data_IF_638564172077
#
_entry.id   IF_638564172077
#
_cell.length_a   1.000
_cell.length_b   1.000
_cell.length_c   1.000
_cell.angle_alpha   90.00
_cell.angle_beta   90.00
_cell.angle_gamma   90.00
#
_symmetry.space_group_name_H-M   'P 1'
#
loop_
_entity.id
_entity.type
_entity.pdbx_description
1 polymer ?
#
# COMPACT_ATOMS: atom_id res chain seq x y z
N UNK A 1 7.31 -29.96 8.89
CA UNK A 1 7.21 -28.93 9.52
C UNK A 1 7.99 -28.08 8.57
N UNK A 2 7.98 -26.86 8.55
CA UNK A 2 8.77 -25.58 7.74
C UNK A 2 8.66 -24.43 8.79
N UNK A 3 9.44 -23.58 8.92
CA UNK A 3 9.29 -22.21 9.02
C UNK A 3 10.25 -21.07 8.19
N UNK A 4 9.86 -20.04 8.35
CA UNK A 4 11.05 -18.97 7.72
C UNK A 4 11.80 -18.72 9.24
N UNK A 5 13.01 -18.16 8.57
CA UNK A 5 14.38 -18.05 9.83
C UNK A 5 15.10 -16.70 9.26
N UNK A 6 15.25 -15.28 10.09
CA UNK A 6 16.01 -14.70 9.86
C UNK A 6 17.32 -14.83 10.64
N UNK A 7 18.85 -13.79 9.96
CA UNK A 7 19.84 -13.78 10.93
C UNK A 7 19.32 -12.68 12.36
N UNK A 8 19.86 -13.08 13.28
CA UNK A 8 19.67 -12.16 14.45
C UNK A 8 20.79 -11.05 14.07
N UNK A 9 20.06 -10.17 14.34
CA UNK A 9 20.67 -8.29 14.47
C UNK A 9 21.46 -8.31 15.75
N UNK A 10 21.07 -8.56 16.97
CA UNK A 10 21.89 -8.37 18.15
C UNK A 10 22.33 -10.18 18.50
N UNK A 11 23.25 -9.55 18.91
CA UNK A 11 24.19 -10.80 20.05
C UNK A 11 22.89 -11.03 21.08
N UNK A 12 22.87 -12.31 21.41
CA UNK A 12 21.90 -13.21 22.31
C UNK A 12 22.99 -13.17 23.52
N UNK A 13 22.28 -13.04 24.84
CA UNK A 13 23.09 -13.13 26.18
C UNK A 13 21.97 -13.42 27.43
N UNK A 14 22.36 -14.18 27.94
CA UNK A 14 21.63 -14.74 29.49
C UNK A 14 21.56 -13.67 30.39
N UNK A 15 21.00 -13.55 31.03
CA UNK A 15 21.11 -12.89 32.58
C UNK A 15 20.81 -13.75 33.65
N UNK A 16 21.99 -13.38 34.37
CA UNK A 16 21.92 -13.99 35.83
C UNK A 16 21.11 -13.13 36.71
N UNK A 17 20.42 -14.40 37.75
CA UNK A 17 19.15 -13.94 38.32
C UNK A 17 19.70 -11.73 39.26
N UNK A 18 21.21 -11.53 39.81
CA UNK A 18 21.34 -9.97 40.24
C UNK A 18 21.33 -9.42 38.65
N UNK A 19 20.84 -9.84 37.37
CA UNK A 19 21.05 -8.71 36.27
C UNK A 19 22.01 -8.92 35.59
N UNK A 20 23.32 -9.65 36.46
CA UNK A 20 24.49 -9.37 35.58
C UNK A 20 24.71 -9.96 34.29
N UNK A 21 25.49 -10.27 33.35
CA UNK A 21 25.70 -10.99 31.85
C UNK A 21 26.05 -12.54 32.46
N UNK A 22 25.13 -13.14 32.36
CA UNK A 22 25.88 -15.00 32.34
C UNK A 22 26.49 -15.19 31.20
N UNK A 23 26.23 -15.52 30.28
CA UNK A 23 26.67 -15.74 29.09
C UNK A 23 25.86 -15.56 27.21
N UNK A 24 27.06 -15.25 26.40
CA UNK A 24 26.41 -15.11 25.34
C UNK A 24 26.76 -16.45 24.35
N UNK A 25 25.48 -16.25 23.34
CA UNK A 25 25.49 -17.47 22.36
C UNK A 25 26.09 -16.97 21.54
N UNK A 26 27.03 -17.84 20.66
CA UNK A 26 27.37 -17.36 19.26
C UNK A 26 26.10 -17.08 17.90
N UNK A 27 26.42 -15.79 17.85
CA UNK A 27 25.20 -15.22 17.05
C UNK A 27 24.89 -16.48 15.58
N UNK A 28 26.36 -16.65 14.61
CA UNK A 28 26.53 -17.41 13.75
C UNK A 28 25.55 -18.88 13.84
N UNK A 29 25.53 -19.26 14.56
CA UNK A 29 24.94 -20.86 15.16
C UNK A 29 23.50 -20.87 15.20
N UNK A 30 22.65 -19.60 15.71
CA UNK A 30 21.60 -19.21 16.29
C UNK A 30 20.50 -18.21 14.77
N UNK A 31 19.54 -18.02 14.82
CA UNK A 31 18.28 -17.98 14.17
C UNK A 31 17.32 -17.38 14.55
N UNK A 32 16.59 -16.34 14.15
CA UNK A 32 15.59 -15.65 14.64
C UNK A 32 14.48 -16.77 14.09
N UNK A 33 13.36 -17.15 14.43
CA UNK A 33 12.19 -17.91 13.94
C UNK A 33 10.77 -16.45 13.73
N UNK A 34 10.56 -16.89 12.47
CA UNK A 34 9.84 -15.31 11.81
C UNK A 34 8.64 -16.60 11.45
N UNK A 35 7.17 -15.81 11.04
CA UNK A 35 6.41 -16.46 9.91
C UNK A 35 6.37 -15.91 8.73
N UNK A 36 5.91 -16.80 7.83
CA UNK A 36 4.50 -17.98 8.17
C UNK A 36 5.77 -19.02 8.33
N UNK A 37 4.51 -20.25 9.36
CA UNK A 37 5.28 -21.27 9.11
C UNK A 37 3.70 -22.15 8.88
N UNK A 38 4.52 -23.60 8.43
CA UNK A 38 3.64 -24.36 7.99
C UNK A 38 3.66 -25.84 8.20
N UNK A 39 3.04 -26.55 8.71
CA UNK A 39 2.79 -27.74 8.72
C UNK A 39 1.50 -29.03 8.10
N UNK A 40 2.19 -30.03 8.40
CA UNK A 40 1.07 -30.66 7.74
C UNK A 40 0.47 -31.21 9.22
N UNK A 41 -1.28 -30.93 8.63
CA UNK A 41 -1.99 -30.91 9.93
C UNK A 41 -1.90 -32.09 10.90
N UNK A 42 -1.68 -33.10 10.50
CA UNK A 42 -1.71 -33.97 11.63
C UNK A 42 -0.36 -34.13 12.45
N UNK A 43 0.08 -33.87 11.91
CA UNK A 43 1.77 -33.54 12.63
C UNK A 43 1.56 -32.42 14.03
N UNK A 44 0.84 -31.57 13.63
CA UNK A 44 0.67 -30.30 14.65
C UNK A 44 -0.23 -30.07 15.20
N UNK A 45 -1.52 -30.88 14.77
CA UNK A 45 -2.66 -31.42 15.89
C UNK A 45 -2.39 -32.53 16.87
N UNK A 46 -1.78 -33.47 16.57
CA UNK A 46 -0.45 -34.26 17.24
C UNK A 46 -0.02 -33.59 18.06
N UNK A 47 0.89 -32.91 17.44
CA UNK A 47 2.15 -32.30 18.91
C UNK A 47 1.10 -31.21 20.04
N UNK A 48 -0.01 -31.21 19.25
CA UNK A 48 -0.59 -30.15 20.87
C UNK A 48 -1.76 -31.18 21.15
N UNK A 49 -2.14 -32.25 20.84
CA UNK A 49 -2.79 -33.07 21.84
C UNK A 49 -1.70 -33.80 22.92
N UNK A 50 -1.05 -33.83 22.41
CA UNK A 50 0.61 -34.39 23.77
C UNK A 50 0.91 -32.91 24.45
N UNK A 51 1.06 -32.20 24.20
CA UNK A 51 1.41 -30.97 24.97
C UNK A 51 1.20 -31.29 26.07
N UNK A 52 1.92 -30.63 26.65
CA UNK A 52 1.66 -30.36 28.42
C UNK A 52 1.20 -29.25 29.04
N UNK A 53 0.35 -28.78 29.61
CA UNK A 53 -0.41 -27.58 30.12
C UNK A 53 0.71 -26.30 30.10
N UNK A 54 2.07 -27.12 30.39
CA UNK A 54 3.17 -26.04 30.55
C UNK A 54 4.10 -25.54 29.28
N UNK A 55 3.71 -26.58 28.53
CA UNK A 55 4.32 -25.91 27.27
C UNK A 55 3.47 -25.36 26.48
N UNK A 56 2.25 -25.33 26.50
CA UNK A 56 0.76 -24.76 26.03
C UNK A 56 0.64 -23.17 26.61
N UNK A 57 0.92 -23.12 27.80
CA UNK A 57 0.91 -21.70 28.31
C UNK A 57 2.42 -21.27 28.01
N UNK A 58 3.75 -21.50 28.50
CA UNK A 58 4.96 -20.67 28.45
C UNK A 58 5.92 -21.15 27.07
N UNK A 59 5.39 -22.08 25.79
CA UNK A 59 6.16 -22.54 24.65
C UNK A 59 5.60 -21.37 23.58
N UNK A 60 6.90 -20.77 23.28
CA UNK A 60 6.81 -19.73 22.36
C UNK A 60 6.96 -19.96 21.01
N UNK A 61 7.31 -21.27 20.60
CA UNK A 61 8.01 -22.08 19.36
C UNK A 61 6.93 -23.49 19.18
N UNK A 62 6.23 -23.49 17.77
CA UNK A 62 5.44 -24.58 16.82
C UNK A 62 6.40 -25.40 16.23
N UNK A 63 7.60 -25.27 15.56
CA UNK A 63 8.18 -25.86 15.11
C UNK A 63 9.16 -26.91 16.30
N UNK A 64 9.08 -26.61 17.65
CA UNK A 64 9.41 -26.71 18.80
C UNK A 64 8.45 -27.70 19.33
N UNK A 65 7.58 -27.51 18.96
CA UNK A 65 6.07 -28.65 19.53
C UNK A 65 6.18 -29.82 18.51
N UNK A 66 6.56 -29.54 17.44
CA UNK A 66 6.34 -30.81 16.23
C UNK A 66 7.59 -31.87 16.72
N UNK A 67 8.91 -31.05 16.96
CA UNK A 67 9.76 -31.72 17.15
C UNK A 67 9.91 -32.52 18.28
N UNK A 68 9.71 -31.80 19.65
CA UNK A 68 9.25 -32.67 20.77
C UNK A 68 8.54 -33.82 21.22
N UNK A 69 6.93 -33.26 20.51
CA UNK A 69 6.35 -34.57 20.55
C UNK A 69 5.83 -35.48 19.07
N UNK A 70 6.11 -34.49 18.31
CA UNK A 70 6.40 -35.53 17.01
C UNK A 70 7.28 -36.53 15.96
N UNK A 71 8.50 -35.64 16.63
CA UNK A 71 9.53 -35.99 16.12
C UNK A 71 9.97 -35.67 14.72
N UNK A 72 9.59 -34.05 14.73
CA UNK A 72 9.51 -33.74 13.01
C UNK A 72 10.57 -32.62 12.97
N UNK A 73 11.67 -33.04 12.52
CA UNK A 73 12.73 -31.97 11.99
C UNK A 73 11.97 -30.97 10.99
N UNK A 74 12.26 -29.76 11.68
CA UNK A 74 11.76 -28.58 10.52
C UNK A 74 12.24 -28.06 9.41
N UNK A 75 12.16 -28.31 8.10
CA UNK A 75 12.89 -27.63 7.33
C UNK A 75 12.71 -25.91 7.50
N UNK A 76 14.26 -25.22 8.06
CA UNK A 76 14.20 -24.02 8.07
C UNK A 76 14.50 -23.35 6.68
N UNK A 77 13.89 -21.96 6.48
CA UNK A 77 13.80 -21.54 4.83
C UNK A 77 13.98 -19.95 5.07
N UNK A 78 14.96 -19.58 5.01
CA UNK A 78 15.47 -17.97 4.66
C UNK A 78 14.42 -17.16 3.94
N UNK A 79 14.34 -16.44 5.44
CA UNK A 79 12.87 -15.15 4.86
C UNK A 79 13.82 -13.80 4.54
N UNK A 80 12.81 -12.97 3.99
CA UNK A 80 13.42 -11.48 3.77
C UNK A 80 12.78 -10.57 5.27
N UNK A 81 13.71 -9.66 4.83
CA UNK A 81 13.89 -8.98 5.81
C UNK A 81 12.14 -8.50 5.94
N UNK A 82 11.84 -8.03 5.40
CA UNK A 82 9.89 -7.93 5.26
C UNK A 82 9.27 -8.63 6.78
N UNK A 83 9.68 -10.07 6.78
CA UNK A 83 9.26 -11.01 7.51
C UNK A 83 9.03 -10.46 9.76
N UNK A 84 9.33 -9.32 9.58
CA UNK A 84 9.02 -8.98 10.80
C UNK A 84 7.90 -8.42 11.65
N UNK A 85 7.85 -8.67 12.63
CA UNK A 85 6.41 -8.35 14.02
C UNK A 85 6.37 -6.89 14.08
N UNK A 86 5.54 -6.35 13.46
CA UNK A 86 4.84 -5.03 13.95
C UNK A 86 4.65 -5.10 15.46
N UNK A 87 6.19 -4.77 16.18
CA UNK A 87 5.67 -4.70 17.75
C UNK A 87 5.64 -3.71 18.59
N UNK A 88 6.62 -2.57 18.18
CA UNK A 88 6.98 -1.41 18.38
C UNK A 88 6.23 0.06 17.68
N UNK A 89 6.12 0.85 18.04
CA UNK A 89 5.53 2.33 17.60
C UNK A 89 6.75 2.65 16.39
N UNK A 90 7.74 2.84 16.44
CA UNK A 90 8.77 2.59 14.87
C UNK A 90 8.69 1.57 14.29
N UNK A 91 7.75 0.65 14.27
CA UNK A 91 7.55 -0.78 13.49
C UNK A 91 6.47 -0.04 12.56
N UNK A 92 5.32 0.31 13.43
CA UNK A 92 4.07 1.26 12.96
C UNK A 92 4.95 2.32 11.59
N UNK A 93 5.74 2.58 12.02
CA UNK A 93 6.29 4.16 10.81
C UNK A 93 6.64 3.06 9.61
N UNK A 94 7.57 2.72 10.08
CA UNK A 94 7.94 1.45 8.78
C UNK A 94 7.19 0.79 8.12
N UNK A 95 5.89 0.37 8.66
CA UNK A 95 4.79 -0.41 7.85
C UNK A 95 4.03 0.54 7.31
N UNK A 96 3.62 1.83 7.83
CA UNK A 96 3.00 2.90 6.78
C UNK A 96 4.00 3.33 6.10
N UNK A 97 5.25 3.69 6.01
CA UNK A 97 6.30 3.87 5.07
C UNK A 97 6.12 2.69 3.65
N UNK A 98 6.11 1.75 4.02
CA UNK A 98 6.24 0.40 3.04
C UNK A 98 5.18 0.60 2.33
N UNK A 99 3.68 0.52 2.80
CA UNK A 99 2.91 0.17 2.13
C UNK A 99 2.16 1.67 1.03
N UNK A 100 3.07 2.96 1.66
CA UNK A 100 2.84 4.01 1.23
C UNK A 100 3.45 4.19 0.12
N UNK A 101 4.89 3.82 -0.15
CA UNK A 101 5.88 3.07 -0.70
C UNK A 101 5.44 2.19 -2.07
N UNK A 102 4.89 1.08 -1.83
CA UNK A 102 4.15 0.16 -2.61
C UNK A 102 3.13 0.88 -3.31
N UNK A 103 2.10 1.54 -2.82
CA UNK A 103 0.92 2.36 -3.38
C UNK A 103 1.12 3.30 -4.26
N UNK A 104 2.30 3.65 -4.18
CA UNK A 104 3.02 4.73 -5.22
C UNK A 104 3.65 4.36 -6.28
N UNK A 105 3.79 3.39 -6.55
CA UNK A 105 4.03 2.66 -7.72
C UNK A 105 3.52 2.90 -9.23
N UNK A 106 2.27 3.31 -8.71
CA UNK A 106 1.63 3.09 -10.03
C UNK A 106 0.43 4.38 -9.99
N UNK A 107 0.44 5.13 -11.16
CA UNK A 107 -0.64 6.40 -11.30
C UNK A 107 -1.22 6.01 -12.64
N UNK A 108 -2.58 6.46 -12.88
CA UNK A 108 -3.90 6.33 -13.87
C UNK A 108 -3.73 7.78 -14.04
N UNK A 109 -3.72 7.92 -15.16
CA UNK A 109 -3.80 9.38 -16.10
C UNK A 109 -5.04 8.98 -16.87
N UNK A 110 -5.76 10.01 -16.43
CA UNK A 110 -7.28 10.33 -17.14
C UNK A 110 -7.24 11.54 -18.05
N UNK A 111 -7.48 11.49 -19.27
CA UNK A 111 -7.59 12.39 -20.40
C UNK A 111 -8.82 13.09 -20.96
N UNK A 112 -9.41 13.71 -21.20
CA UNK A 112 -10.17 14.44 -21.88
C UNK A 112 -10.12 14.18 -23.64
N UNK A 113 -10.50 13.68 -24.62
CA UNK A 113 -10.10 13.27 -25.94
C UNK A 113 -10.14 14.40 -26.81
N UNK A 114 -10.23 15.86 -26.01
CA UNK A 114 -9.76 16.91 -26.59
C UNK A 114 -8.60 17.05 -26.96
N UNK A 115 -7.83 17.70 -28.44
CA UNK A 115 -6.29 17.30 -28.69
C UNK A 115 -5.13 18.04 -27.47
N UNK A 116 -5.51 19.36 -26.84
CA UNK A 116 -4.99 19.48 -25.79
C UNK A 116 -4.67 19.01 -24.86
N UNK A 117 -6.23 18.17 -24.32
CA UNK A 117 -5.81 17.80 -22.99
C UNK A 117 -5.14 16.73 -23.25
N UNK A 118 -5.52 15.67 -24.37
CA UNK A 118 -4.33 14.59 -24.47
C UNK A 118 -2.79 14.64 -24.95
N UNK A 119 -2.57 15.72 -25.46
CA UNK A 119 -1.21 16.26 -25.29
C UNK A 119 -0.46 16.31 -24.14
N UNK A 120 -1.37 16.90 -23.12
CA UNK A 120 -0.60 16.94 -21.64
C UNK A 120 -0.61 16.58 -21.15
N UNK A 121 -1.62 14.73 -21.35
CA UNK A 121 -1.74 13.51 -20.49
C UNK A 121 -1.04 12.87 -21.33
N UNK A 122 -0.60 13.00 -22.50
CA UNK A 122 0.97 12.19 -23.53
C UNK A 122 1.91 12.80 -22.53
N UNK A 123 2.55 13.80 -22.30
CA UNK A 123 3.67 14.31 -21.99
C UNK A 123 3.54 14.38 -20.17
N UNK A 124 2.49 14.20 -19.23
CA UNK A 124 2.64 13.67 -17.84
C UNK A 124 2.85 12.48 -17.91
N UNK A 125 2.45 11.51 -18.59
CA UNK A 125 2.41 10.29 -18.93
C UNK A 125 3.95 9.69 -19.18
N UNK A 126 4.55 10.50 -19.88
CA UNK A 126 6.21 10.08 -20.79
C UNK A 126 6.79 11.03 -19.57
N UNK A 127 6.65 12.02 -18.71
CA UNK A 127 7.64 12.44 -17.99
C UNK A 127 7.52 11.74 -16.46
N UNK A 128 6.26 10.84 -16.32
CA UNK A 128 6.32 10.06 -14.86
C UNK A 128 6.50 8.65 -15.36
N UNK A 129 6.65 8.03 -16.70
CA UNK A 129 6.68 6.61 -17.04
C UNK A 129 8.52 6.15 -16.71
N UNK A 130 8.95 7.29 -16.44
CA UNK A 130 10.56 6.77 -16.08
C UNK A 130 10.77 6.61 -14.71
N UNK A 131 9.82 6.74 -13.91
CA UNK A 131 9.69 6.39 -12.10
C UNK A 131 8.78 5.59 -12.11
N UNK A 132 7.90 5.81 -12.68
CA UNK A 132 6.22 5.20 -12.13
C UNK A 132 5.90 4.20 -13.10
N UNK A 133 5.00 3.34 -12.69
CA UNK A 133 4.04 2.66 -13.95
C UNK A 133 2.70 3.82 -14.11
N UNK A 134 2.53 4.07 -15.29
CA UNK A 134 2.00 4.80 -15.67
C UNK A 134 0.70 3.86 -16.30
N UNK A 135 -0.11 3.98 -16.49
CA UNK A 135 -1.48 3.17 -17.15
C UNK A 135 -2.31 4.75 -17.46
N UNK A 136 -2.26 4.59 -18.47
CA UNK A 136 -3.17 6.31 -19.62
C UNK A 136 -4.28 5.39 -19.79
N UNK A 137 -5.20 6.36 -19.73
CA UNK A 137 -6.75 6.59 -20.16
C UNK A 137 -7.39 7.76 -20.81
N UNK A 138 -7.86 7.31 -22.03
CA UNK A 138 -8.16 8.27 -22.72
C UNK A 138 -10.20 8.15 -22.60
N UNK A 139 -10.77 8.86 -21.52
CA UNK A 139 -12.31 8.82 -21.59
C UNK A 139 -12.43 9.95 -22.24
N UNK A 140 -14.07 9.58 -23.13
CA UNK A 140 -15.03 10.34 -22.69
C UNK A 140 -16.26 9.59 -21.79
N UNK A 141 -15.93 10.09 -20.90
CA UNK A 141 -16.95 10.07 -19.34
C UNK A 141 -18.40 9.54 -19.92
N UNK A 142 -18.38 8.54 -20.39
CA UNK A 142 -19.92 7.52 -20.76
C UNK A 142 -19.56 6.32 -19.65
N UNK A 143 -21.33 6.29 -19.02
CA UNK A 143 -21.43 5.52 -17.83
C UNK A 143 -20.54 3.84 -17.31
N UNK A 144 -20.09 3.83 -19.07
CA UNK A 144 -19.89 2.36 -18.98
C UNK A 144 -18.69 2.20 -19.76
N UNK A 145 -17.63 2.31 -19.13
CA UNK A 145 -16.02 2.08 -19.81
C UNK A 145 -15.72 0.91 -19.06
N UNK A 146 -15.56 0.06 -19.68
CA UNK A 146 -14.93 -1.71 -19.47
C UNK A 146 -13.42 -1.25 -19.18
N UNK A 147 -13.03 -0.38 -19.44
CA UNK A 147 -11.33 0.23 -19.48
C UNK A 147 -11.31 0.23 -17.88
N UNK A 148 -12.04 1.49 -17.43
CA UNK A 148 -11.68 2.28 -16.03
C UNK A 148 -12.32 0.87 -15.01
N UNK A 149 -13.47 -0.05 -15.00
CA UNK A 149 -13.40 -1.37 -14.57
C UNK A 149 -12.13 -2.08 -14.67
N UNK A 150 -11.64 -2.61 -15.37
CA UNK A 150 -10.31 -2.97 -15.54
C UNK A 150 -9.11 -2.27 -14.54
N UNK A 151 -9.37 -0.79 -14.64
CA UNK A 151 -8.28 -0.22 -13.81
C UNK A 151 -8.35 -0.39 -12.47
N UNK A 152 -9.86 -0.07 -12.13
CA UNK A 152 -10.16 -0.37 -10.84
C UNK A 152 -9.85 -1.39 -10.17
N UNK A 153 -10.03 -2.88 -10.85
CA UNK A 153 -9.89 -4.27 -10.41
C UNK A 153 -7.84 -4.57 -10.42
N UNK A 154 -7.29 -3.36 -11.16
CA UNK A 154 -6.19 -3.64 -10.89
C UNK A 154 -5.17 -3.44 -9.76
N UNK A 155 -6.43 -2.50 -8.40
CA UNK A 155 -6.06 -2.04 -7.48
C UNK A 155 -4.71 -0.72 -7.58
N UNK A 156 -5.16 0.37 -8.89
CA UNK A 156 -4.56 1.66 -8.64
C UNK A 156 -5.65 2.61 -7.59
N UNK A 157 -4.55 3.36 -6.77
CA UNK A 157 -5.04 4.35 -6.04
C UNK A 157 -4.77 5.70 -6.31
N UNK A 158 -3.67 5.71 -6.90
CA UNK A 158 -3.31 7.64 -7.69
C UNK A 158 -4.17 7.61 -9.02
N UNK A 159 -4.64 8.84 -9.04
CA UNK A 159 -5.50 9.27 -10.39
C UNK A 159 -4.92 10.78 -10.23
N UNK A 160 -4.82 10.54 -12.02
CA UNK A 160 -4.26 11.90 -12.44
C UNK A 160 -5.69 12.10 -13.43
N UNK A 161 -6.55 13.42 -13.08
CA UNK A 161 -7.50 13.58 -13.97
C UNK A 161 -7.19 15.39 -14.51
N UNK A 162 -6.88 15.30 -16.45
CA UNK A 162 -6.71 16.50 -16.96
C UNK A 162 -7.71 16.58 -17.57
N UNK A 163 -8.81 18.18 -17.20
CA UNK A 163 -10.09 18.25 -17.73
C UNK A 163 -9.53 19.75 -17.81
N UNK A 164 -10.65 20.23 -18.94
CA UNK A 164 -10.85 21.75 -18.95
C UNK A 164 -11.69 22.45 -17.98
N UNK A 165 -11.63 23.94 -17.71
CA UNK A 165 -12.11 24.31 -16.94
C UNK A 165 -13.70 24.93 -16.94
N UNK A 166 -14.04 24.27 -17.86
CA UNK A 166 -15.78 24.58 -17.84
C UNK A 166 -16.18 23.18 -17.18
N UNK A 167 -15.81 22.36 -17.06
CA UNK A 167 -16.37 20.57 -16.96
C UNK A 167 -16.10 20.46 -15.38
N UNK A 168 -15.16 20.98 -14.92
CA UNK A 168 -14.49 20.11 -14.18
C UNK A 168 -15.11 19.25 -12.97
N UNK A 169 -15.73 20.13 -12.57
CA UNK A 169 -16.76 19.52 -10.91
C UNK A 169 -17.78 18.07 -11.20
N UNK A 170 -18.46 18.11 -12.56
CA UNK A 170 -19.63 17.20 -12.93
C UNK A 170 -18.76 16.13 -13.17
N UNK A 171 -17.95 15.61 -14.04
CA UNK A 171 -17.13 14.79 -14.44
C UNK A 171 -16.23 14.20 -13.32
N UNK A 172 -16.00 14.84 -12.54
CA UNK A 172 -14.82 14.61 -11.60
C UNK A 172 -15.56 13.88 -10.23
N UNK A 173 -17.13 14.52 -10.30
CA UNK A 173 -17.97 13.83 -9.42
C UNK A 173 -18.66 12.43 -9.93
N UNK A 174 -18.74 12.06 -11.12
CA UNK A 174 -19.01 11.03 -11.82
C UNK A 174 -17.74 9.65 -11.56
N UNK A 175 -16.24 10.24 -11.68
CA UNK A 175 -15.57 9.79 -11.61
C UNK A 175 -15.16 9.41 -9.76
N UNK A 176 -15.42 9.78 -8.62
CA UNK A 176 -15.92 10.05 -7.55
C UNK A 176 -16.52 9.10 -6.90
N UNK A 177 -18.07 8.92 -7.93
CA UNK A 177 -19.18 8.13 -7.64
C UNK A 177 -18.64 6.66 -8.44
N UNK A 178 -17.89 6.18 -9.23
CA UNK A 178 -17.37 5.01 -9.93
C UNK A 178 -16.30 4.62 -8.61
N UNK A 179 -15.18 5.19 -8.16
CA UNK A 179 -14.60 5.16 -7.25
C UNK A 179 -15.38 4.89 -6.02
N UNK A 180 -16.21 5.39 -6.01
CA UNK A 180 -16.90 4.65 -4.34
C UNK A 180 -17.57 3.41 -4.61
N UNK A 181 -18.30 3.51 -5.66
CA UNK A 181 -18.74 2.36 -6.21
C UNK A 181 -17.43 0.95 -6.35
N UNK A 182 -16.89 1.11 -6.38
CA UNK A 182 -15.30 -0.11 -6.14
C UNK A 182 -14.92 0.01 -5.00
N UNK A 183 -15.00 -0.82 -4.54
CA UNK A 183 -13.63 -1.43 -3.69
C UNK A 183 -13.16 -1.15 -3.14
N UNK A 184 -12.48 -0.32 -3.83
CA UNK A 184 -10.93 0.49 -3.87
C UNK A 184 -10.55 1.29 -2.37
N UNK A 185 -11.71 2.35 -2.21
CA UNK A 185 -11.60 3.46 -1.34
C UNK A 185 -11.49 2.37 0.46
N UNK A 186 -12.25 1.22 0.07
CA UNK A 186 -12.65 0.65 1.31
C UNK A 186 -11.17 -0.02 2.16
N UNK A 187 -9.95 -0.20 0.83
CA UNK A 187 -8.62 -1.10 1.49
C UNK A 187 -7.52 -0.06 1.56
N UNK A 188 -7.51 1.13 0.89
CA UNK A 188 -6.70 2.30 1.47
C UNK A 188 -7.09 3.76 0.58
N UNK A 189 -6.64 5.14 1.46
CA UNK A 189 -7.14 6.19 0.55
C UNK A 189 -6.56 5.97 -1.11
N UNK A 190 -7.81 6.89 -1.91
CA UNK A 190 -7.45 7.05 -2.90
C UNK A 190 -7.31 8.20 -2.95
N UNK A 191 -6.03 8.73 -4.41
CA UNK A 191 -5.49 9.66 -4.52
C UNK A 191 -5.88 10.49 -5.86
N UNK A 192 -6.69 11.33 -5.47
CA UNK A 192 -7.81 12.07 -6.54
C UNK A 192 -6.83 13.47 -7.13
N UNK A 193 -5.99 13.88 -7.77
CA UNK A 193 -5.37 15.15 -8.31
C UNK A 193 -6.23 15.42 -10.05
N UNK A 194 -6.66 16.68 -9.65
CA UNK A 194 -7.22 17.34 -10.73
C UNK A 194 -6.58 18.37 -11.18
N UNK A 195 -5.87 18.18 -12.38
CA UNK A 195 -5.05 19.26 -13.31
C UNK A 195 -6.10 19.98 -14.33
N UNK A 196 -5.59 21.33 -14.01
CA UNK A 196 -6.69 21.95 -14.65
C UNK A 196 -5.64 22.77 -15.90
N UNK A 197 -5.28 23.27 -16.69
CA UNK A 197 -4.97 23.41 -17.55
C UNK A 197 -5.01 25.28 -18.00
N UNK A 198 -4.50 25.74 -17.69
CA UNK A 198 -4.82 27.51 -18.27
C UNK A 198 -4.16 27.36 -19.21
N UNK A 199 -5.03 27.90 -20.76
CA UNK A 199 -4.80 28.33 -22.32
C UNK A 199 -4.39 29.72 -22.33
N UNK A 200 -4.71 30.44 -21.28
CA UNK A 200 -4.25 31.83 -21.21
C UNK A 200 -3.60 32.73 -21.93
N UNK A 201 -3.41 33.60 -22.65
CA UNK A 201 -2.29 34.33 -23.40
C UNK A 201 -1.98 35.11 -22.43
N UNK A 202 -2.87 35.76 -21.47
CA UNK A 202 -2.51 36.76 -20.33
C UNK A 202 -1.79 35.99 -19.31
N UNK A 203 -1.23 36.47 -18.64
CA UNK A 203 -0.23 36.69 -17.01
C UNK A 203 -0.82 36.46 -15.98
N UNK A 204 -2.28 36.51 -16.12
CA UNK A 204 -2.86 36.48 -14.53
C UNK A 204 -3.39 34.68 -14.40
N UNK A 205 -3.02 34.36 -13.47
CA UNK A 205 -3.79 33.12 -12.95
C UNK A 205 -5.08 33.77 -12.09
N UNK A 206 -6.08 33.87 -12.89
CA UNK A 206 -7.23 33.68 -12.41
C UNK A 206 -8.42 32.55 -12.62
N UNK A 207 -8.14 32.10 -11.67
CA UNK A 207 -9.58 30.68 -11.20
C UNK A 207 -10.40 31.70 -10.52
N UNK A 208 -11.52 31.75 -10.65
CA UNK A 208 -12.33 32.82 -9.92
C UNK A 208 -12.37 32.32 -8.50
N UNK A 209 -12.33 33.22 -7.42
CA UNK A 209 -11.90 32.53 -6.26
C UNK A 209 -13.22 31.74 -6.12
N UNK A 210 -14.60 31.78 -6.40
CA UNK A 210 -15.75 30.57 -6.21
C UNK A 210 -15.15 29.06 -7.01
N UNK A 211 -14.31 29.36 -7.87
CA UNK A 211 -14.56 27.53 -8.08
C UNK A 211 -13.67 27.13 -7.23
N UNK A 212 -12.14 27.91 -6.90
CA UNK A 212 -11.37 27.02 -5.93
C UNK A 212 -12.11 26.54 -4.70
N UNK A 213 -13.06 28.06 -4.06
CA UNK A 213 -13.81 27.19 -2.81
C UNK A 213 -14.73 26.20 -3.07
N UNK A 214 -15.26 26.11 -4.05
CA UNK A 214 -16.37 24.70 -4.48
C UNK A 214 -15.08 23.36 -4.67
N UNK A 215 -13.77 23.36 -5.24
CA UNK A 215 -13.29 22.17 -4.75
C UNK A 215 -12.54 22.08 -3.61
N UNK A 216 -12.56 23.03 -2.64
CA UNK A 216 -12.23 22.80 -1.83
C UNK A 216 -13.59 21.99 -0.62
N UNK A 217 -14.59 22.45 -0.95
CA UNK A 217 -15.90 22.11 -0.57
C UNK A 217 -16.12 20.72 -1.08
N UNK A 218 -15.78 20.13 -1.56
CA UNK A 218 -16.04 18.93 -2.57
C UNK A 218 -15.23 18.15 -1.89
N UNK A 219 -13.79 18.35 -1.94
CA UNK A 219 -12.59 17.63 -1.34
C UNK A 219 -12.80 17.35 0.00
N UNK A 220 -13.54 18.00 1.06
CA UNK A 220 -14.03 17.56 2.42
C UNK A 220 -15.09 16.75 2.32
N UNK A 221 -15.87 16.55 1.16
CA UNK A 221 -16.98 16.00 1.23
C UNK A 221 -16.68 14.56 1.05
N UNK A 222 -15.68 14.27 -0.42
CA UNK A 222 -15.13 13.08 -0.91
C UNK A 222 -13.96 12.49 0.13
N UNK A 223 -13.55 13.27 0.93
CA UNK A 223 -12.49 12.98 1.88
C UNK A 223 -13.39 11.82 2.91
N UNK A 224 -14.56 12.44 3.58
CA UNK A 224 -15.16 11.21 4.22
C UNK A 224 -15.60 9.89 3.63
N UNK A 225 -15.50 9.56 2.04
CA UNK A 225 -15.49 8.67 1.58
C UNK A 225 -14.05 7.70 0.94
N UNK A 226 -13.27 8.11 2.14
CA UNK A 226 -11.49 7.88 2.14
C UNK A 226 -10.55 8.16 0.76
N UNK A 227 -11.41 9.38 -0.12
CA UNK A 227 -10.81 9.87 -1.34
C UNK A 227 -10.04 11.49 -0.83
N UNK A 228 -9.03 11.40 -1.17
CA UNK A 228 -7.97 12.76 -1.19
C UNK A 228 -7.53 13.53 -2.15
N UNK A 229 -8.63 14.12 -2.60
CA UNK A 229 -8.96 15.21 -3.51
C UNK A 229 -7.92 16.36 -3.77
N UNK A 230 -7.15 16.51 -4.46
CA UNK A 230 -6.25 17.71 -5.26
C UNK A 230 -6.38 18.28 -6.00
N UNK A 231 -6.13 20.01 -6.26
CA UNK A 231 -6.37 20.64 -7.23
C UNK A 231 -4.85 20.96 -7.90
N UNK A 232 -4.37 20.43 -9.27
CA UNK A 232 -2.92 21.48 -10.28
C UNK A 232 -3.19 22.00 -10.68
N UNK A 233 -2.54 23.51 -11.06
CA UNK A 233 -2.68 24.22 -11.70
C UNK A 233 -1.46 24.54 -13.15
N UNK A 234 -1.42 23.91 -13.99
CA UNK A 234 -0.72 24.33 -15.27
C UNK A 234 -1.05 24.83 -16.08
N UNK A 235 -0.22 26.39 -16.21
CA UNK A 235 -0.07 27.03 -17.45
C UNK A 235 0.55 26.31 -18.27
N UNK A 236 0.06 25.99 -19.57
CA UNK A 236 0.44 25.34 -21.01
C UNK A 236 0.98 27.02 -21.93
N UNK A 237 1.77 27.02 -22.17
CA UNK A 237 2.23 28.08 -22.94
C UNK A 237 2.39 27.58 -24.64
#
# INVERSE_FOLDING_TARGET
>A
AAGAICPLVSTVIASAADGCLDHSLERAKYRASEMPQAFLFDIIYEAYRQCTDYDLDYGTECLHLALKYCKTNAKLVEGTADLWKVTYKRDLYAAESIIKDNLSQQVCVITDVKEAFAQVGFLLHESLKSQIKVEAISIALSKNDSHLQNVFSRQCYNFVCVNSKRCAIQETQELVDMLEQSNIPLLYPVVLILVHLDISENISFSIGMEELTRIKKFAREVKKKNILLYGLLVQNK
#
